data_IF_676411818746
#
_entry.id   IF_676411818746
#
_cell.length_a   1.000
_cell.length_b   1.000
_cell.length_c   1.000
_cell.angle_alpha   90.00
_cell.angle_beta   90.00
_cell.angle_gamma   90.00
#
_symmetry.space_group_name_H-M   'P 1'
#
loop_
_entity.id
_entity.type
_entity.pdbx_description
1 polymer ?
#
# COMPACT_ATOMS: atom_id res chain seq x y z
N UNK A 1 -12.32 -3.75 1.27
CA UNK A 1 -11.87 -3.63 2.98
C UNK A 1 -10.45 -2.76 3.01
N UNK A 2 -10.11 -2.54 3.53
CA UNK A 2 -8.53 -2.08 3.71
C UNK A 2 -7.97 -3.10 4.16
N UNK A 3 -6.84 -3.75 4.70
CA UNK A 3 -6.17 -4.37 5.62
C UNK A 3 -4.84 -3.82 5.89
N UNK A 4 -4.41 -4.48 6.92
CA UNK A 4 -2.74 -4.11 6.84
C UNK A 4 -2.22 -5.54 5.88
N UNK A 5 -0.68 -5.20 5.24
CA UNK A 5 -0.32 -6.49 4.49
C UNK A 5 0.39 -7.51 5.39
N UNK A 6 1.29 -8.19 5.09
CA UNK A 6 1.66 -9.38 5.42
C UNK A 6 2.66 -9.37 6.80
N UNK A 7 2.89 -9.97 7.38
CA UNK A 7 3.70 -9.93 8.71
C UNK A 7 4.23 -11.35 9.10
N UNK A 8 5.46 -10.94 8.73
CA UNK A 8 6.68 -12.01 8.91
C UNK A 8 6.94 -12.81 10.14
N UNK A 9 6.55 -11.67 11.44
CA UNK A 9 7.50 -12.24 12.76
C UNK A 9 8.82 -13.11 12.83
N UNK A 10 9.71 -13.17 11.95
CA UNK A 10 10.69 -14.28 11.62
C UNK A 10 12.05 -13.44 11.46
N UNK A 11 11.88 -12.52 12.96
CA UNK A 11 13.42 -11.93 13.20
C UNK A 11 14.20 -11.68 12.11
N UNK A 12 13.42 -11.53 10.55
CA UNK A 12 14.22 -11.20 9.41
C UNK A 12 14.43 -12.36 8.38
N UNK A 13 14.69 -13.60 9.11
CA UNK A 13 14.60 -14.82 8.76
C UNK A 13 14.65 -15.07 7.10
N UNK A 14 12.92 -14.33 6.73
CA UNK A 14 12.40 -14.77 5.93
C UNK A 14 12.27 -13.61 4.90
N UNK A 15 13.37 -12.56 5.33
CA UNK A 15 13.85 -11.61 4.38
C UNK A 15 14.89 -11.36 3.84
N UNK A 16 15.05 -11.27 2.68
CA UNK A 16 16.63 -10.74 1.87
C UNK A 16 16.57 -9.33 1.43
N UNK A 17 17.67 -8.93 2.25
CA UNK A 17 18.30 -7.33 1.97
C UNK A 17 18.56 -7.45 0.80
N UNK A 18 18.65 -6.17 0.03
CA UNK A 18 18.98 -6.08 -1.44
C UNK A 18 20.58 -6.48 -2.07
N UNK A 19 21.22 -5.95 -0.65
CA UNK A 19 22.95 -6.64 -0.70
C UNK A 19 23.06 -7.73 -0.10
N UNK A 20 22.21 -8.61 0.01
CA UNK A 20 22.48 -10.36 -0.14
C UNK A 20 22.22 -10.99 -0.56
N UNK A 21 21.16 -10.03 -1.59
CA UNK A 21 20.03 -11.44 -2.38
C UNK A 21 20.99 -11.26 -3.60
N UNK A 22 22.07 -11.24 -4.32
CA UNK A 22 22.86 -11.55 -5.35
C UNK A 22 23.66 -12.91 -5.10
N UNK A 23 24.41 -12.53 -3.97
CA UNK A 23 25.58 -14.11 -3.13
C UNK A 23 24.22 -14.74 -2.80
N UNK A 24 23.07 -14.82 -1.98
CA UNK A 24 21.91 -15.94 -1.87
C UNK A 24 21.61 -16.46 -3.01
N UNK A 25 21.24 -16.16 -4.57
CA UNK A 25 20.78 -16.53 -6.01
C UNK A 25 22.22 -17.24 -6.21
N UNK A 26 22.99 -16.79 -5.51
CA UNK A 26 23.90 -17.58 -6.61
C UNK A 26 24.42 -18.82 -5.41
N UNK A 27 24.57 -19.09 -4.58
CA UNK A 27 24.64 -20.04 -3.97
C UNK A 27 23.44 -21.14 -3.25
N UNK A 28 22.44 -20.73 -3.56
CA UNK A 28 20.82 -20.72 -3.22
C UNK A 28 20.15 -20.97 -4.71
N UNK A 29 20.19 -21.51 -5.80
CA UNK A 29 19.76 -20.63 -7.24
C UNK A 29 18.13 -21.22 -7.03
N UNK A 30 17.87 -22.62 -6.40
CA UNK A 30 16.45 -23.04 -6.54
C UNK A 30 15.37 -22.55 -5.57
N UNK A 31 15.85 -21.60 -4.91
CA UNK A 31 15.07 -20.72 -4.16
C UNK A 31 14.66 -19.67 -5.16
N UNK A 32 15.28 -19.01 -6.26
CA UNK A 32 14.74 -18.06 -6.95
C UNK A 32 12.98 -17.70 -7.28
N UNK A 33 12.34 -19.10 -7.59
CA UNK A 33 10.68 -19.35 -7.65
C UNK A 33 10.10 -18.98 -6.37
N UNK A 34 11.03 -19.04 -4.99
CA UNK A 34 10.06 -18.60 -3.91
C UNK A 34 10.36 -17.15 -3.42
N UNK A 35 11.32 -16.44 -3.80
CA UNK A 35 11.93 -14.98 -4.02
C UNK A 35 11.24 -13.63 -4.70
N UNK A 36 10.14 -13.26 -3.99
CA UNK A 36 9.27 -12.22 -4.26
C UNK A 36 9.46 -10.67 -3.62
N UNK A 37 9.05 -10.10 -4.34
CA UNK A 37 9.29 -8.12 -3.99
C UNK A 37 8.89 -8.19 -2.61
N UNK A 38 9.41 -7.52 -1.82
CA UNK A 38 8.78 -7.35 -0.16
C UNK A 38 9.02 -5.79 -0.23
N UNK A 39 7.66 -5.44 -0.10
CA UNK A 39 7.63 -3.95 -0.45
C UNK A 39 6.40 -3.43 1.02
N UNK A 40 7.06 -2.60 1.86
CA UNK A 40 6.54 -1.51 2.57
C UNK A 40 6.65 -0.12 2.29
N UNK A 41 6.69 0.81 3.28
CA UNK A 41 6.49 2.36 2.71
C UNK A 41 7.85 3.31 1.91
N UNK A 42 8.62 2.38 2.41
CA UNK A 42 10.16 3.13 1.85
C UNK A 42 10.18 2.41 0.54
N UNK A 43 10.12 0.92 0.28
CA UNK A 43 10.20 0.48 -0.94
C UNK A 43 9.51 0.72 -2.06
N UNK A 44 8.36 0.90 -1.42
CA UNK A 44 7.18 1.69 -2.25
C UNK A 44 7.41 3.00 -2.65
N UNK A 45 7.81 3.93 -2.05
CA UNK A 45 7.46 5.17 -2.36
C UNK A 45 9.04 5.63 -2.81
N UNK A 46 10.19 4.98 -2.24
CA UNK A 46 11.13 4.96 -3.24
C UNK A 46 11.90 4.37 -4.42
N UNK A 47 10.87 3.26 -4.44
CA UNK A 47 11.25 2.02 -5.51
C UNK A 47 12.60 1.08 -5.23
N UNK A 48 12.98 1.52 -3.63
CA UNK A 48 13.81 0.88 -3.24
C UNK A 48 14.03 -1.34 -3.40
N UNK A 49 14.88 -1.60 -3.95
CA UNK A 49 14.71 -3.40 -4.21
C UNK A 49 15.04 -3.79 -2.43
N UNK A 50 13.76 -4.55 -2.21
CA UNK A 50 13.94 -5.63 -1.02
C UNK A 50 12.99 -6.98 -1.44
N UNK A 51 13.65 -8.48 -0.40
CA UNK A 51 12.80 -9.17 -0.85
C UNK A 51 12.30 -10.23 0.04
N UNK A 52 11.12 -11.12 0.11
CA UNK A 52 11.18 -12.41 0.91
C UNK A 52 11.16 -13.52 0.23
N UNK A 53 11.13 -14.65 1.36
CA UNK A 53 11.07 -15.84 1.00
C UNK A 53 9.49 -15.74 1.48
N UNK A 54 8.96 -16.44 0.24
CA UNK A 54 7.50 -17.01 -0.01
C UNK A 54 7.58 -17.66 0.07
N UNK A 55 7.17 -18.83 0.97
CA UNK A 55 7.10 -20.48 1.20
C UNK A 55 6.24 -20.95 0.80
N UNK A 56 4.94 -20.40 1.11
CA UNK A 56 3.68 -20.59 1.13
C UNK A 56 3.30 -21.74 -0.66
N UNK A 57 3.22 -22.93 -0.24
CA UNK A 57 2.92 -23.97 -0.90
C UNK A 57 4.36 -24.80 -1.35
N UNK A 58 5.08 -24.35 -0.66
CA UNK A 58 6.35 -25.20 -1.07
C UNK A 58 6.16 -26.46 -0.27
N UNK A 59 6.46 -27.94 -0.97
CA UNK A 59 6.69 -29.05 -0.71
C UNK A 59 8.52 -29.50 0.41
N UNK A 60 8.12 -30.25 1.30
CA UNK A 60 8.99 -30.81 1.80
C UNK A 60 10.05 -31.22 1.28
N UNK A 61 10.38 -31.76 0.20
CA UNK A 61 11.03 -32.25 -0.41
C UNK A 61 11.92 -31.10 -1.16
N UNK A 62 10.91 -30.27 -1.72
CA UNK A 62 11.94 -29.03 -2.32
C UNK A 62 12.48 -28.00 -1.18
N UNK A 63 11.97 -28.23 -0.33
CA UNK A 63 13.03 -26.93 1.05
C UNK A 63 13.88 -28.46 1.45
N UNK A 64 13.72 -29.48 1.68
CA UNK A 64 15.51 -30.14 2.08
C UNK A 64 16.27 -30.20 0.99
N UNK A 65 16.24 -29.58 -0.48
CA UNK A 65 17.08 -29.17 -1.75
C UNK A 65 17.56 -27.99 -1.17
N UNK A 66 17.07 -27.52 -0.59
CA UNK A 66 17.52 -25.72 0.03
C UNK A 66 17.91 -25.28 1.04
N UNK A 67 19.32 -26.24 1.50
CA UNK A 67 19.92 -26.13 2.68
C UNK A 67 20.05 -24.55 3.51
N UNK A 68 20.26 -23.55 2.11
CA UNK A 68 20.19 -22.16 2.98
C UNK A 68 18.80 -21.56 3.21
N UNK A 69 17.85 -21.91 2.46
CA UNK A 69 16.17 -21.68 3.11
C UNK A 69 16.06 -22.60 4.53
N UNK A 70 16.53 -23.75 4.17
CA UNK A 70 16.45 -24.42 5.44
C UNK A 70 17.22 -23.90 6.79
N UNK A 71 18.48 -23.27 6.68
CA UNK A 71 18.67 -22.86 7.66
C UNK A 71 17.96 -21.38 8.44
N UNK A 72 17.65 -20.76 7.58
CA UNK A 72 16.35 -19.47 7.37
C UNK A 72 15.35 -19.99 8.44
N UNK A 73 14.83 -20.95 7.77
CA UNK A 73 13.67 -21.29 8.75
C UNK A 73 13.80 -22.18 10.13
N UNK A 74 14.87 -22.86 10.13
CA UNK A 74 15.63 -23.33 11.54
C UNK A 74 15.19 -22.05 12.06
N UNK A 75 16.28 -20.81 12.05
CA UNK A 75 16.49 -19.61 13.02
C UNK A 75 15.00 -19.17 12.82
N UNK A 76 14.36 -19.01 12.39
CA UNK A 76 12.87 -18.76 12.57
C UNK A 76 11.99 -18.87 13.34
N UNK A 77 11.80 -20.15 13.26
CA UNK A 77 11.52 -20.86 14.64
C UNK A 77 11.95 -21.09 15.53
N UNK A 78 13.27 -20.74 15.97
CA UNK A 78 13.89 -20.62 17.10
C UNK A 78 13.65 -19.09 17.66
N UNK A 79 13.47 -18.37 16.88
CA UNK A 79 12.89 -16.67 17.30
C UNK A 79 12.18 -16.80 17.48
N UNK A 80 11.16 -17.91 16.91
CA UNK A 80 9.34 -17.46 17.32
C UNK A 80 9.15 -18.16 18.84
N UNK A 81 10.11 -19.43 18.84
CA UNK A 81 10.04 -19.99 20.17
C UNK A 81 10.56 -19.12 21.33
N UNK A 82 11.59 -18.94 21.06
CA UNK A 82 12.40 -17.46 22.22
C UNK A 82 11.46 -16.19 22.27
N UNK A 83 10.54 -15.96 21.74
CA UNK A 83 9.75 -14.36 21.92
C UNK A 83 8.90 -14.41 22.84
N UNK A 84 9.19 -13.37 23.53
CA UNK A 84 8.60 -12.95 24.77
C UNK A 84 6.66 -13.19 24.67
N UNK A 85 6.28 -12.73 23.23
CA UNK A 85 4.82 -12.67 22.86
C UNK A 85 4.48 -13.72 22.93
N UNK A 86 3.19 -14.76 23.64
CA UNK A 86 2.68 -15.99 23.35
C UNK A 86 2.08 -15.44 21.97
N UNK A 87 1.63 -14.94 21.27
CA UNK A 87 0.77 -14.54 20.55
C UNK A 87 1.91 -15.58 19.06
N UNK A 88 3.32 -15.27 19.26
CA UNK A 88 3.93 -15.13 18.26
C UNK A 88 4.71 -16.56 18.10
N UNK A 89 4.53 -17.38 19.87
CA UNK A 89 5.41 -18.27 19.73
C UNK A 89 4.33 -19.47 19.36
N UNK A 90 3.09 -19.09 19.19
CA UNK A 90 1.90 -19.83 18.34
C UNK A 90 2.13 -20.31 16.76
N UNK A 91 3.25 -19.61 16.06
CA UNK A 91 4.05 -19.75 14.87
C UNK A 91 4.82 -20.18 14.87
N UNK A 92 5.84 -20.26 15.35
CA UNK A 92 6.72 -21.53 15.42
C UNK A 92 6.69 -22.88 14.85
N UNK A 93 5.36 -23.48 14.60
CA UNK A 93 4.73 -24.36 14.22
C UNK A 93 4.41 -24.51 12.65
N UNK A 94 4.70 -23.19 12.23
CA UNK A 94 4.76 -22.88 11.16
C UNK A 94 5.49 -22.12 10.43
N UNK A 95 7.08 -22.45 10.57
CA UNK A 95 8.15 -21.47 10.77
C UNK A 95 8.85 -21.19 9.02
N UNK A 96 7.79 -21.68 7.93
CA UNK A 96 7.78 -21.86 6.53
C UNK A 96 7.21 -20.32 5.87
N UNK A 97 5.97 -20.01 7.16
CA UNK A 97 4.86 -18.86 6.69
C UNK A 97 4.98 -17.79 7.58
N UNK A 98 4.42 -16.68 6.96
CA UNK A 98 4.59 -15.32 7.56
C UNK A 98 3.66 -15.80 8.53
N UNK A 99 3.76 -15.20 9.86
CA UNK A 99 2.54 -14.95 10.96
C UNK A 99 1.29 -14.82 10.62
N UNK A 100 1.34 -13.52 10.15
CA UNK A 100 0.11 -12.96 9.17
C UNK A 100 -0.08 -13.12 7.59
N UNK A 101 -0.83 -13.27 7.01
CA UNK A 101 -0.67 -13.85 5.40
C UNK A 101 -2.15 -13.17 4.85
N UNK A 102 -2.44 -11.75 4.45
CA UNK A 102 -3.30 -11.32 3.99
C UNK A 102 -3.15 -10.53 2.27
N UNK A 103 -1.97 -11.50 1.86
CA UNK A 103 -1.99 -11.35 0.15
C UNK A 103 -3.09 -11.82 -0.92
N UNK A 104 -3.19 -10.59 -1.39
CA UNK A 104 -4.09 -11.12 -2.89
C UNK A 104 -3.53 -11.99 -3.44
N UNK A 105 -4.58 -12.94 -4.10
CA UNK A 105 -4.16 -14.14 -5.22
C UNK A 105 -4.72 -13.00 -6.22
N UNK A 106 -3.41 -13.45 -7.74
CA UNK A 106 -4.24 -13.50 -8.91
C UNK A 106 -4.42 -12.01 -9.41
N UNK A 107 -4.95 -11.31 -8.38
CA UNK A 107 -5.11 -9.65 -9.20
C UNK A 107 -4.46 -8.70 -8.21
N UNK A 108 -3.75 -7.90 -9.37
CA UNK A 108 -3.05 -6.72 -8.72
C UNK A 108 -3.77 -5.61 -7.36
N UNK A 109 -3.34 -5.07 -6.56
CA UNK A 109 -4.28 -4.53 -5.16
C UNK A 109 -3.52 -2.99 -5.25
N UNK A 110 -4.16 -1.95 -3.98
CA UNK A 110 -3.64 -0.91 -4.31
C UNK A 110 -3.13 -0.93 -2.82
N UNK A 111 -1.74 -0.36 -2.94
CA UNK A 111 -0.75 -0.67 -1.77
C UNK A 111 -0.89 1.29 -0.97
N UNK A 112 -1.16 1.39 0.55
CA UNK A 112 -1.63 2.56 0.91
C UNK A 112 -0.37 3.09 2.16
N UNK A 113 0.57 3.72 2.10
CA UNK A 113 1.53 4.07 2.72
C UNK A 113 0.55 4.42 4.18
N UNK A 114 1.04 3.72 5.66
CA UNK A 114 1.02 3.79 6.57
C UNK A 114 1.50 5.39 7.00
N UNK A 115 2.72 5.79 6.66
CA UNK A 115 2.79 7.59 7.03
C UNK A 115 2.88 7.92 5.81
N UNK A 116 2.91 9.33 5.50
CA UNK A 116 3.44 10.22 4.70
C UNK A 116 3.61 11.58 5.20
N UNK A 117 4.41 12.63 4.56
CA UNK A 117 5.03 13.51 4.77
C UNK A 117 3.87 14.83 5.07
N UNK A 118 3.67 15.55 5.83
CA UNK A 118 3.08 16.50 5.96
C UNK A 118 3.27 17.82 4.43
N UNK A 119 4.40 17.20 3.72
CA UNK A 119 4.88 17.98 2.54
C UNK A 119 4.00 17.95 1.31
N UNK A 120 3.81 16.62 1.53
CA UNK A 120 3.38 16.10 0.10
C UNK A 120 1.31 16.48 0.22
N UNK A 121 1.12 17.04 -0.92
CA UNK A 121 -0.32 17.33 -1.35
C UNK A 121 -1.65 16.06 -1.20
N UNK A 122 -0.72 15.22 -1.85
CA UNK A 122 -1.68 13.74 -2.19
C UNK A 122 -0.81 12.60 -1.24
N UNK A 123 -1.50 11.69 -0.63
CA UNK A 123 -0.66 10.37 -0.31
C UNK A 123 -0.40 9.80 -1.45
N UNK A 124 1.05 8.89 -1.92
CA UNK A 124 1.18 8.62 -2.95
C UNK A 124 0.88 7.19 -2.42
N UNK A 125 -0.24 6.34 -3.33
CA UNK A 125 -0.76 5.28 -3.25
C UNK A 125 -0.91 4.45 -4.43
N UNK A 126 -0.82 3.35 -5.25
CA UNK A 126 -0.72 2.52 -6.67
C UNK A 126 -0.83 1.33 -6.13
N UNK A 127 -1.43 0.71 -7.58
CA UNK A 127 -1.61 -0.32 -8.02
C UNK A 127 0.26 -1.13 -7.61
N UNK A 128 -0.14 -2.24 -7.31
CA UNK A 128 0.95 -3.34 -7.65
C UNK A 128 0.74 -4.77 -7.72
N UNK A 129 1.44 -5.57 -8.84
CA UNK A 129 0.83 -7.00 -9.18
C UNK A 129 0.62 -7.76 -7.90
N UNK A 130 0.20 -9.04 -8.01
CA UNK A 130 0.49 -9.78 -6.68
C UNK A 130 1.30 -10.68 -6.60
N UNK A 131 2.28 -10.93 -7.62
CA UNK A 131 3.42 -11.01 -7.38
C UNK A 131 4.07 -10.15 -6.49
N UNK A 132 3.88 -9.09 -5.90
CA UNK A 132 4.49 -8.44 -4.59
C UNK A 132 3.85 -8.51 -3.67
N UNK A 133 5.10 -8.83 -2.57
CA UNK A 133 4.44 -9.10 -1.48
C UNK A 133 4.29 -8.09 -0.34
N UNK A 134 3.54 -7.45 0.09
CA UNK A 134 3.09 -6.30 0.83
C UNK A 134 3.50 -6.52 2.34
N UNK A 135 4.65 -5.58 2.74
CA UNK A 135 4.82 -5.75 4.53
C UNK A 135 3.46 -5.07 5.27
N UNK A 136 3.43 -5.32 6.40
CA UNK A 136 2.62 -4.75 7.56
C UNK A 136 2.73 -3.33 8.02
N UNK A 137 3.96 -2.57 7.50
CA UNK A 137 4.12 -1.42 7.33
C UNK A 137 3.45 -0.12 6.41
N UNK A 138 2.41 -1.33 5.99
CA UNK A 138 1.47 -0.58 4.85
C UNK A 138 0.23 -1.23 4.41
N UNK A 139 -0.90 -0.20 4.33
CA UNK A 139 -2.39 -1.19 4.72
C UNK A 139 -2.05 -1.70 2.35
N UNK A 140 -3.45 -2.76 2.35
CA UNK A 140 -3.39 -3.12 1.20
C UNK A 140 -4.78 -2.73 1.11
N UNK A 141 -5.70 -2.94 -0.77
CA UNK A 141 -6.80 -2.55 -1.05
C UNK A 141 -6.89 -3.89 -1.92
N UNK A 142 -7.14 -5.38 -1.69
CA UNK A 142 -7.71 -6.23 -2.70
C UNK A 142 -8.67 -5.73 -3.57
N UNK A 143 -8.27 -5.98 -4.49
CA UNK A 143 -9.25 -5.88 -5.85
C UNK A 143 -10.06 -4.81 -5.87
N UNK A 144 -8.93 -3.39 -5.56
CA UNK A 144 -9.65 -2.16 -5.79
C UNK A 144 -9.81 -1.87 -7.28
N UNK A 145 -10.68 -1.19 -7.54
CA UNK A 145 -11.10 -0.78 -8.56
C UNK A 145 -10.42 0.88 -9.00
N UNK A 146 -10.21 1.00 -10.23
CA UNK A 146 -9.52 2.35 -10.61
C UNK A 146 -10.38 3.19 -10.26
N UNK A 147 -11.61 3.40 -10.06
CA UNK A 147 -12.79 4.33 -9.61
C UNK A 147 -12.14 4.69 -7.84
N UNK A 148 -11.85 3.12 -7.23
CA UNK A 148 -11.45 3.40 -5.83
C UNK A 148 -10.49 4.36 -5.71
N UNK A 149 -9.16 3.68 -6.18
CA UNK A 149 -7.71 4.90 -6.88
C UNK A 149 -7.97 6.23 -7.12
N UNK A 150 -8.90 6.27 -7.74
CA UNK A 150 -9.26 8.29 -8.38
C UNK A 150 -10.02 9.06 -6.86
N UNK A 151 -11.07 7.84 -6.50
CA UNK A 151 -11.16 9.14 -5.27
C UNK A 151 -10.41 9.29 -3.98
N UNK A 152 -9.31 8.00 -3.28
CA UNK A 152 -8.60 8.18 -2.83
C UNK A 152 -7.86 8.65 -3.09
N UNK A 153 -7.32 9.32 -4.87
CA UNK A 153 -6.30 9.71 -5.12
C UNK A 153 -6.56 11.70 -5.28
N UNK A 154 -7.96 11.72 -4.60
CA UNK A 154 -8.28 12.69 -4.53
C UNK A 154 -8.09 14.18 -3.96
N UNK A 155 -7.98 15.50 -3.96
CA UNK A 155 -7.98 16.52 -2.90
C UNK A 155 -9.21 15.94 -2.00
N UNK A 156 -10.62 15.32 -2.68
CA UNK A 156 -11.34 15.65 -1.34
C UNK A 156 -11.02 14.40 -0.34
N UNK A 157 -10.50 12.82 -0.55
CA UNK A 157 -10.10 12.49 0.36
C UNK A 157 -9.02 12.49 0.73
N UNK A 158 -7.64 13.52 0.16
CA UNK A 158 -7.21 13.70 1.31
C UNK A 158 -7.12 15.15 2.50
N UNK A 159 -8.14 15.90 1.92
CA UNK A 159 -8.45 16.81 3.04
C UNK A 159 -8.83 16.12 3.78
N UNK A 160 -10.14 15.07 3.94
CA UNK A 160 -10.95 14.31 4.85
C UNK A 160 -9.37 13.76 5.75
N UNK A 161 -8.37 12.91 4.82
CA UNK A 161 -7.54 12.53 5.57
C UNK A 161 -7.01 13.42 6.42
N UNK A 162 -5.97 14.42 6.05
CA UNK A 162 -5.37 15.21 7.00
C UNK A 162 -6.33 16.10 7.97
N UNK A 163 -7.68 15.89 8.29
CA UNK A 163 -8.58 16.04 8.70
C UNK A 163 -8.58 15.18 10.49
N UNK A 164 -8.72 13.45 9.52
CA UNK A 164 -9.39 12.73 10.91
C UNK A 164 -8.12 11.74 10.89
N UNK A 165 -6.88 11.96 10.34
CA UNK A 165 -5.64 10.94 10.51
C UNK A 165 -4.89 11.29 11.90
N UNK A 166 -4.76 10.44 12.52
CA UNK A 166 -3.10 10.71 13.59
C UNK A 166 -2.11 11.55 13.35
N UNK A 167 -1.37 11.66 13.80
CA UNK A 167 0.10 12.53 13.44
C UNK A 167 1.01 11.62 14.39
N UNK A 168 2.14 11.19 13.15
CA UNK A 168 3.88 10.92 13.95
C UNK A 168 4.40 12.27 13.97
N UNK A 169 5.16 12.74 14.99
CA UNK A 169 5.43 14.08 14.50
C UNK A 169 4.71 15.05 14.01
N UNK A 170 5.33 15.44 12.87
CA UNK A 170 4.44 16.65 11.66
C UNK A 170 4.26 15.05 10.60
N UNK A 171 4.29 14.09 10.66
CA UNK A 171 3.64 13.23 9.12
C UNK A 171 2.39 13.16 9.95
N UNK A 172 1.70 12.67 8.83
CA UNK A 172 0.26 12.22 8.74
C UNK A 172 0.59 10.39 8.87
N UNK A 173 -0.44 10.05 10.04
CA UNK A 173 -0.33 8.79 10.29
C UNK A 173 -1.83 8.06 9.83
N UNK A 174 -2.21 7.77 8.44
CA UNK A 174 -2.88 6.89 8.38
C UNK A 174 -3.42 5.80 8.91
N UNK A 175 -4.84 5.69 8.82
CA UNK A 175 -5.92 4.52 9.72
C UNK A 175 -6.72 4.32 8.80
N UNK A 176 -6.60 3.09 8.74
CA UNK A 176 -7.54 2.41 8.41
C UNK A 176 -9.31 1.94 8.62
N UNK A 177 -9.10 2.58 10.03
CA UNK A 177 -10.70 2.63 10.94
C UNK A 177 -10.93 3.87 10.92
N UNK A 178 -10.16 5.00 11.12
CA UNK A 178 -10.76 6.07 11.04
C UNK A 178 -10.78 6.82 9.54
N UNK A 179 -9.84 6.96 8.95
CA UNK A 179 -9.43 7.87 7.37
C UNK A 179 -10.20 6.32 6.39
N UNK A 180 -10.50 5.74 6.54
CA UNK A 180 -11.12 4.43 5.16
C UNK A 180 -12.02 4.30 5.55
N UNK A 181 -12.54 3.36 5.92
CA UNK A 181 -13.74 3.06 7.17
C UNK A 181 -14.82 4.09 7.11
N UNK A 182 -14.28 5.29 7.93
CA UNK A 182 -15.40 6.57 7.93
C UNK A 182 -15.37 7.28 7.03
N UNK A 183 -14.67 7.23 6.13
CA UNK A 183 -14.54 8.18 4.78
C UNK A 183 -16.25 7.72 4.10
N UNK A 184 -17.07 8.96 3.43
CA UNK A 184 -18.38 8.69 3.17
C UNK A 184 -17.92 9.05 1.60
N UNK A 185 -18.27 7.46 0.71
CA UNK A 185 -18.11 7.45 -0.20
C UNK A 185 -18.85 8.19 -1.51
N UNK A 186 -18.81 8.68 -2.09
CA UNK A 186 -19.50 9.53 -3.31
C UNK A 186 -20.53 8.23 -3.78
N UNK A 187 -21.49 8.77 -4.06
CA UNK A 187 -22.39 8.11 -4.56
C UNK A 187 -22.70 8.40 -6.66
N UNK A 188 -22.11 8.28 -7.39
CA UNK A 188 -21.70 8.57 -8.61
C UNK A 188 -22.86 7.96 -9.34
N UNK A 189 -23.59 8.89 -10.30
CA UNK A 189 -23.89 8.22 -11.76
C UNK A 189 -22.29 7.63 -12.72
N UNK A 190 -23.39 6.90 -13.09
CA UNK A 190 -22.61 5.96 -14.20
C UNK A 190 -21.36 6.59 -15.06
N UNK A 191 -22.25 8.23 -15.31
CA UNK A 191 -21.52 9.00 -16.46
C UNK A 191 -20.00 9.65 -15.09
N UNK A 192 -20.34 9.65 -13.77
CA UNK A 192 -19.82 10.36 -12.90
C UNK A 192 -18.18 9.35 -12.88
N UNK A 193 -18.93 8.42 -12.33
CA UNK A 193 -17.97 6.86 -12.40
C UNK A 193 -17.12 6.67 -13.64
N UNK A 194 -17.88 6.61 -14.38
CA UNK A 194 -16.58 6.53 -15.99
C UNK A 194 -15.81 7.95 -15.67
N UNK A 195 -16.17 9.31 -15.62
CA UNK A 195 -15.34 10.09 -15.50
C UNK A 195 -14.11 10.25 -14.59
N UNK A 196 -14.52 9.66 -13.29
CA UNK A 196 -13.66 9.58 -12.16
C UNK A 196 -12.45 8.64 -12.80
N UNK A 197 -13.17 7.16 -13.17
CA UNK A 197 -12.03 6.16 -14.02
C UNK A 197 -11.10 7.14 -15.05
N UNK A 198 -11.67 7.29 -15.73
CA UNK A 198 -10.94 8.15 -17.03
C UNK A 198 -9.89 8.83 -16.82
N UNK A 199 -9.95 9.46 -15.75
CA UNK A 199 -9.11 11.06 -14.85
C UNK A 199 -8.40 10.26 -14.33
N UNK A 200 -8.49 9.26 -13.52
CA UNK A 200 -7.89 7.85 -12.55
C UNK A 200 -6.69 7.20 -13.36
N UNK A 201 -7.16 6.93 -14.55
CA UNK A 201 -6.61 6.21 -15.42
C UNK A 201 -5.50 7.40 -15.94
N UNK A 202 -5.58 8.65 -16.01
CA UNK A 202 -4.61 9.59 -16.66
C UNK A 202 -3.64 9.78 -15.56
N UNK A 203 -4.17 9.97 -14.09
CA UNK A 203 -2.54 9.60 -13.40
C UNK A 203 -1.94 8.88 -13.63
N UNK A 204 -2.22 7.68 -13.96
CA UNK A 204 -1.27 6.19 -13.97
C UNK A 204 -0.60 6.92 -15.03
N UNK A 205 -0.98 7.26 -16.17
CA UNK A 205 -0.63 7.12 -17.62
C UNK A 205 0.52 8.26 -17.29
N UNK A 206 0.33 9.17 -16.36
CA UNK A 206 1.33 10.49 -16.31
C UNK A 206 2.28 10.36 -15.54
N UNK A 207 2.43 9.38 -14.48
CA UNK A 207 3.49 8.36 -13.83
C UNK A 207 4.51 7.69 -14.77
N UNK A 208 3.98 7.06 -15.65
CA UNK A 208 4.67 5.96 -16.84
C UNK A 208 5.86 6.70 -17.60
N UNK A 209 5.41 8.14 -17.65
CA UNK A 209 6.20 8.80 -18.06
C UNK A 209 7.84 8.80 -18.15
N UNK A 210 7.44 8.89 -16.44
CA UNK A 210 8.83 9.07 -15.77
C UNK A 210 9.09 7.64 -14.92
N UNK A 211 9.57 6.71 -15.67
CA UNK A 211 9.85 5.77 -15.33
C UNK A 211 10.84 5.10 -14.36
N UNK A 212 12.09 6.09 -14.73
CA UNK A 212 13.12 6.38 -13.71
C UNK A 212 13.12 7.25 -12.43
N UNK A 213 11.62 7.62 -12.19
CA UNK A 213 11.35 9.01 -11.20
C UNK A 213 10.70 7.83 -10.22
N UNK A 214 10.84 7.61 -9.20
CA UNK A 214 9.98 6.97 -7.64
C UNK A 214 8.99 8.16 -6.76
N UNK A 215 7.82 7.34 -6.61
CA UNK A 215 7.12 8.14 -6.39
C UNK A 215 6.74 9.02 -5.39
N UNK A 216 8.21 8.69 -4.61
CA UNK A 216 8.37 10.35 -3.41
C UNK A 216 8.89 11.19 -4.41
N UNK A 217 9.86 11.13 -5.44
CA UNK A 217 10.10 12.29 -6.78
C UNK A 217 8.83 12.67 -7.22
N UNK A 218 8.31 12.02 -8.10
CA UNK A 218 6.81 12.61 -8.42
C UNK A 218 6.02 13.34 -7.51
N UNK A 219 5.91 13.18 -6.32
CA UNK A 219 5.05 13.63 -5.26
C UNK A 219 5.89 14.54 -4.34
N UNK A 220 7.03 14.52 -4.69
CA UNK A 220 7.64 16.51 -4.20
C UNK A 220 7.10 17.18 -4.68
N UNK A 221 6.26 18.30 -3.67
CA UNK A 221 5.66 19.24 -4.36
C UNK A 221 5.89 20.51 -5.11
N UNK A 222 7.50 20.43 -4.95
CA UNK A 222 8.88 21.62 -5.69
C UNK A 222 8.76 20.67 -7.15
N UNK A 223 9.15 19.27 -7.63
CA UNK A 223 9.38 18.24 -8.22
C UNK A 223 8.63 18.04 -9.31
N UNK A 224 7.58 17.41 -9.02
CA UNK A 224 5.87 17.33 -9.00
C UNK A 224 5.78 17.26 -10.73
N UNK A 225 6.07 16.97 -10.93
CA UNK A 225 5.80 16.65 -13.40
C UNK A 225 4.56 18.23 -13.41
N UNK A 226 4.26 18.70 -14.39
CA UNK A 226 2.99 19.65 -15.10
C UNK A 226 2.04 18.37 -15.31
N UNK A 227 2.37 17.65 -15.88
CA UNK A 227 1.62 16.39 -16.94
C UNK A 227 0.90 15.91 -15.65
N UNK A 228 1.27 15.61 -14.40
CA UNK A 228 0.83 14.58 -13.32
C UNK A 228 -0.06 15.76 -12.47
N UNK A 229 0.48 16.87 -12.00
CA UNK A 229 -0.37 17.81 -11.76
C UNK A 229 -1.42 18.08 -12.55
N UNK A 230 -1.44 18.10 -13.89
CA UNK A 230 -3.08 18.49 -14.40
C UNK A 230 -4.03 17.19 -14.31
N UNK A 231 -3.35 15.97 -14.18
CA UNK A 231 -4.13 14.97 -14.03
C UNK A 231 -4.54 14.81 -12.50
N UNK A 232 -3.79 15.40 -11.65
CA UNK A 232 -4.43 15.11 -10.21
C UNK A 232 -5.83 16.31 -10.13
N UNK A 233 -5.37 17.47 -10.62
CA UNK A 233 -6.28 18.21 -10.78
C UNK A 233 -7.83 18.04 -11.65
N UNK A 234 -7.62 17.36 -12.64
CA UNK A 234 -8.70 16.83 -13.91
C UNK A 234 -9.62 15.78 -12.72
N UNK A 235 -8.42 15.31 -12.05
CA UNK A 235 -9.02 14.03 -10.85
C UNK A 235 -10.32 14.34 -9.73
N UNK A 236 -9.30 15.47 -8.95
CA UNK A 236 -9.94 16.35 -7.98
C UNK A 236 -11.10 16.94 -8.37
N UNK A 237 -11.52 17.28 -9.98
CA UNK A 237 -12.62 18.09 -10.54
C UNK A 237 -13.69 17.15 -10.52
N UNK A 238 -13.57 15.88 -11.70
CA UNK A 238 -14.21 14.85 -11.45
C UNK A 238 -14.51 14.02 -10.45
N UNK A 239 -13.98 14.03 -9.26
CA UNK A 239 -14.48 13.56 -7.58
C UNK A 239 -15.31 14.79 -7.32
N UNK A 240 -14.95 16.05 -6.85
CA UNK A 240 -15.61 17.07 -6.26
C UNK A 240 -17.17 17.01 -7.18
N UNK A 241 -17.53 16.84 -8.39
CA UNK A 241 -18.58 16.86 -8.96
C UNK A 241 -19.39 15.63 -8.51
N UNK A 242 -18.95 14.53 -7.85
CA UNK A 242 -19.24 13.85 -8.15
C UNK A 242 -20.12 13.83 -6.88
N UNK A 243 -19.42 14.44 -5.84
CA UNK A 243 -19.86 14.72 -4.40
C UNK A 243 -20.91 16.45 -4.88
N UNK A 244 -21.19 16.58 -5.61
CA UNK A 244 -22.09 18.06 -6.16
C UNK A 244 -21.40 19.23 -5.19
N UNK A 245 -19.86 19.32 -5.08
CA UNK A 245 -19.03 20.23 -4.93
C UNK A 245 -18.89 20.99 -6.17
N UNK A 246 -18.88 22.50 -5.63
CA UNK A 246 -18.70 23.80 -6.28
C UNK A 246 -16.89 24.01 -6.65
N UNK A 247 -16.77 23.64 -7.87
CA UNK A 247 -15.55 23.42 -8.26
C UNK A 247 -14.43 24.93 -7.90
N UNK A 248 -15.17 26.10 -7.94
CA UNK A 248 -14.92 27.31 -7.84
C UNK A 248 -15.03 27.69 -6.20
N UNK A 249 -16.05 27.66 -5.57
CA UNK A 249 -16.23 28.38 -4.27
C UNK A 249 -15.78 27.10 -2.91
N UNK A 250 -15.58 25.78 -3.22
CA UNK A 250 -15.39 24.75 -2.38
C UNK A 250 -13.67 24.99 -2.15
N UNK A 251 -13.95 25.25 -0.51
CA UNK A 251 -12.43 25.12 -0.06
C UNK A 251 -12.30 23.73 0.61
N UNK A 252 -10.86 23.57 0.95
CA UNK A 252 -10.28 22.21 1.66
C UNK A 252 -11.72 22.35 3.26
N UNK A 253 -11.50 23.38 3.82
CA UNK A 253 -12.53 23.70 5.52
C UNK A 253 -14.04 23.50 4.67
N UNK A 254 -15.06 23.83 3.76
CA UNK A 254 -16.07 23.44 3.32
C UNK A 254 -16.34 22.19 3.07
N UNK A 255 -15.60 21.80 2.32
CA UNK A 255 -15.46 20.46 1.43
C UNK A 255 -15.28 19.15 2.62
N UNK A 256 -14.54 19.32 3.69
CA UNK A 256 -14.38 18.72 4.95
C UNK A 256 -15.54 18.78 5.71
N UNK A 257 -16.36 20.12 6.13
CA UNK A 257 -17.31 20.19 7.09
C UNK A 257 -19.05 19.08 6.31
N UNK A 258 -19.14 19.47 4.80
CA UNK A 258 -19.75 18.72 4.47
C UNK A 258 -19.81 17.42 4.03
N UNK A 259 -17.92 16.55 4.27
CA UNK A 259 -18.30 15.41 4.54
C UNK A 259 -17.95 15.00 5.79
N UNK A 260 -17.91 15.48 7.17
CA UNK A 260 -18.73 15.58 8.05
C UNK A 260 -20.51 15.19 8.35
N UNK A 261 -21.13 16.36 7.73
CA UNK A 261 -22.17 15.80 7.46
C UNK A 261 -22.46 14.83 7.02
N UNK A 262 -22.04 14.38 5.85
CA UNK A 262 -22.56 13.05 4.86
C UNK A 262 -22.26 11.90 5.69
N UNK A 263 -21.02 11.59 6.34
CA UNK A 263 -20.70 10.64 7.57
C UNK A 263 -21.42 10.65 9.09
N UNK A 264 -22.11 11.98 9.56
CA UNK A 264 -23.04 11.83 10.65
C UNK A 264 -24.49 11.24 9.83
N UNK A 265 -24.63 11.30 8.49
CA UNK A 265 -25.92 10.72 7.86
C UNK A 265 -25.93 9.59 8.27
N UNK A 266 -24.49 9.16 7.45
CA UNK A 266 -24.53 7.60 7.04
C UNK A 266 -24.21 7.03 8.79
N UNK A 267 -24.33 7.11 9.53
CA UNK A 267 -24.29 6.51 11.37
C UNK A 267 -25.38 6.76 11.92
N UNK A 268 -26.42 7.72 11.62
CA UNK A 268 -27.78 7.63 12.33
C UNK A 268 -28.59 6.18 11.89
#
# INVERSE_FOLDING_TARGET
>A
AMVYGNKPADGGNLIIENDEYEDFIAKEPKAQKYIHRYVGAVEFLHNEPRYCLWLKGASPKELKEMPLVMQRIEKCKEMRNNSRAAAIRKFATTPTLFAQITQPEGKPYIIVPAHSSASRRYIPLGFVSAEVISSNAVFIIPSASIFQFGVLMSNVHNAWMRTVCGRLKSDYRYSKEIVYNCFPWPTPTDAQRAKIEQTAQAILDARALYPDCSLADLYDEVAMPPELRKAHQQNDRAVMQAYGFDIKTTTETTCVAELMKLYQELTK
#
